data_IF_560196813477
#
_entry.id   IF_560196813477
#
_cell.length_a   1.000
_cell.length_b   1.000
_cell.length_c   1.000
_cell.angle_alpha   90.00
_cell.angle_beta   90.00
_cell.angle_gamma   90.00
#
_symmetry.space_group_name_H-M   'P 1'
#
loop_
_entity.id
_entity.type
_entity.pdbx_description
1 polymer ?
#
# COMPACT_ATOMS: atom_id res chain seq x y z
N UNK A 1 -31.55 14.12 8.40
CA UNK A 1 -31.55 12.25 8.41
C UNK A 1 -30.54 11.48 8.18
N UNK A 2 -29.93 10.77 9.38
CA UNK A 2 -28.59 10.47 9.70
C UNK A 2 -29.22 8.72 9.63
N UNK A 3 -28.34 8.21 8.99
CA UNK A 3 -28.54 6.54 8.65
C UNK A 3 -28.23 5.80 7.04
N UNK A 4 -27.69 5.31 6.81
CA UNK A 4 -26.68 3.92 7.82
C UNK A 4 -26.37 2.95 6.66
N UNK A 5 -25.47 2.22 6.81
CA UNK A 5 -24.56 1.11 6.01
C UNK A 5 -24.27 1.21 4.81
N UNK A 6 -22.69 1.20 4.49
CA UNK A 6 -22.25 -0.13 4.05
C UNK A 6 -20.48 -0.51 3.74
N UNK A 7 -20.64 -1.34 5.08
CA UNK A 7 -19.52 -1.99 5.34
C UNK A 7 -19.78 -2.93 4.37
N UNK A 8 -17.93 -2.94 3.55
CA UNK A 8 -17.90 -4.45 2.79
C UNK A 8 -16.06 -4.08 2.74
N UNK A 9 -15.54 -4.82 3.98
CA UNK A 9 -14.09 -5.63 3.35
C UNK A 9 -13.08 -5.45 2.51
N UNK A 10 -12.14 -5.88 2.96
CA UNK A 10 -10.58 -5.28 3.34
C UNK A 10 -10.13 -5.45 2.49
N UNK A 11 -8.74 -4.61 2.09
CA UNK A 11 -7.45 -5.32 0.92
C UNK A 11 -6.31 -3.88 2.10
N UNK A 12 -5.53 -4.41 3.37
CA UNK A 12 -4.56 -3.80 3.82
C UNK A 12 -3.25 -4.51 3.54
N UNK A 13 -2.83 -4.16 2.24
CA UNK A 13 -1.63 -4.13 1.63
C UNK A 13 -1.50 -2.93 0.79
N UNK A 14 -1.97 -2.01 1.03
CA UNK A 14 -1.77 -0.83 0.60
C UNK A 14 -2.49 -0.09 1.55
N UNK A 15 -2.71 -0.17 2.71
CA UNK A 15 -3.54 0.51 3.09
C UNK A 15 -2.69 1.47 4.23
N UNK A 16 -2.57 2.68 2.77
CA UNK A 16 -1.84 4.20 4.00
C UNK A 16 -2.58 3.86 4.86
N UNK A 17 -2.18 3.64 6.20
CA UNK A 17 -2.95 4.16 7.20
C UNK A 17 -3.04 5.65 7.09
N UNK A 18 -4.17 6.19 7.56
CA UNK A 18 -3.80 7.47 7.35
C UNK A 18 -3.33 8.56 8.26
N UNK A 19 -2.79 7.59 9.02
CA UNK A 19 -1.64 8.44 9.79
C UNK A 19 -0.23 8.21 9.23
N UNK A 20 0.17 7.47 8.03
CA UNK A 20 1.79 7.07 7.27
C UNK A 20 1.59 7.83 5.70
N UNK A 21 0.77 8.31 5.54
CA UNK A 21 0.71 9.14 4.15
C UNK A 21 1.51 10.91 4.26
N UNK A 22 1.30 11.36 5.38
CA UNK A 22 2.11 12.72 5.31
C UNK A 22 3.73 12.25 5.52
N UNK A 23 3.64 11.23 5.78
CA UNK A 23 5.24 10.81 5.53
C UNK A 23 5.90 10.27 4.28
N UNK A 24 5.01 9.42 3.50
CA UNK A 24 5.21 9.07 2.05
C UNK A 24 5.30 10.02 0.92
N UNK A 25 3.93 10.56 1.51
CA UNK A 25 4.06 12.32 0.57
C UNK A 25 5.53 13.30 0.45
N UNK A 26 5.91 13.63 1.68
CA UNK A 26 7.08 13.82 2.11
C UNK A 26 8.09 13.17 1.10
N UNK A 27 8.55 11.88 1.04
CA UNK A 27 9.54 10.88 0.98
C UNK A 27 9.65 11.02 -1.06
N UNK A 28 8.94 11.43 -1.50
CA UNK A 28 7.85 11.61 -2.94
C UNK A 28 8.89 12.74 -3.79
N UNK A 29 9.28 12.54 -5.20
CA UNK A 29 9.42 13.77 -5.94
C UNK A 29 8.54 14.55 -5.40
N UNK A 30 8.60 15.83 -5.81
CA UNK A 30 7.93 17.10 -5.05
C UNK A 30 6.62 16.93 -6.52
N UNK A 31 7.05 16.74 -7.81
CA UNK A 31 6.16 16.42 -8.67
C UNK A 31 5.22 15.91 -8.87
N UNK A 32 5.34 14.71 -8.12
CA UNK A 32 4.60 13.56 -7.42
C UNK A 32 3.54 13.68 -6.96
N UNK A 33 4.11 14.27 -5.72
CA UNK A 33 2.91 14.33 -4.18
C UNK A 33 1.52 14.47 -4.65
N UNK A 34 1.46 16.21 -5.22
CA UNK A 34 -0.40 16.43 -5.32
C UNK A 34 -0.33 15.20 -6.50
N UNK A 35 0.09 14.46 -7.25
CA UNK A 35 -0.75 13.61 -8.05
C UNK A 35 -1.13 12.42 -6.98
N UNK A 36 -0.70 12.21 -6.06
CA UNK A 36 -0.86 11.09 -5.23
C UNK A 36 -1.99 11.47 -4.31
N UNK A 37 -1.63 13.08 -3.74
CA UNK A 37 -2.57 13.30 -2.71
C UNK A 37 -4.00 13.67 -3.23
N UNK A 38 -4.00 13.93 -4.81
CA UNK A 38 -5.21 14.34 -5.86
C UNK A 38 -6.06 12.79 -5.25
N UNK A 39 -5.50 11.92 -5.99
CA UNK A 39 -6.28 10.65 -5.88
C UNK A 39 -6.32 9.96 -4.53
N UNK A 40 -5.84 10.19 -3.58
CA UNK A 40 -6.22 10.18 -2.35
C UNK A 40 -7.32 10.49 -1.57
N UNK A 41 -7.53 11.59 -1.60
CA UNK A 41 -8.46 12.77 -1.43
C UNK A 41 -9.69 12.36 -2.17
N UNK A 42 -9.66 11.79 -3.74
CA UNK A 42 -10.83 11.69 -4.48
C UNK A 42 -11.72 10.90 -3.92
N UNK A 43 -13.03 11.45 -3.50
CA UNK A 43 -13.88 10.54 -2.42
C UNK A 43 -15.11 9.76 -4.04
N UNK A 44 -15.06 10.31 -5.06
CA UNK A 44 -15.89 9.41 -6.17
C UNK A 44 -15.03 8.33 -7.04
N UNK A 45 -13.71 8.23 -6.27
CA UNK A 45 -13.21 6.83 -6.20
C UNK A 45 -13.31 5.70 -5.05
N UNK A 46 -13.34 4.44 -6.13
CA UNK A 46 -13.44 3.33 -4.58
C UNK A 46 -11.91 3.47 -4.53
N UNK A 47 -12.22 2.35 -3.04
CA UNK A 47 -10.44 2.17 -2.40
C UNK A 47 -9.64 1.50 -3.88
N UNK A 48 -10.02 0.67 -3.97
CA UNK A 48 -9.68 -0.62 -5.19
C UNK A 48 -8.88 0.86 -6.22
N UNK A 49 -10.20 1.57 -7.20
CA UNK A 49 -9.44 2.63 -8.04
C UNK A 49 -8.36 3.57 -7.13
N UNK A 50 -8.58 4.14 -6.28
CA UNK A 50 -7.22 4.58 -5.52
C UNK A 50 -5.95 4.13 -5.69
N UNK A 51 -6.15 2.92 -5.71
CA UNK A 51 -4.99 1.83 -5.46
C UNK A 51 -4.63 1.92 -6.44
N UNK A 52 -5.10 1.36 -7.60
CA UNK A 52 -4.67 1.26 -9.19
C UNK A 52 -4.09 2.54 -9.72
N UNK A 53 -4.62 3.72 -9.28
CA UNK A 53 -3.70 4.74 -9.67
C UNK A 53 -2.80 5.59 -8.99
N UNK A 54 -2.83 5.23 -7.87
CA UNK A 54 -1.49 5.17 -7.29
C UNK A 54 -0.19 4.24 -7.66
N UNK A 55 -0.77 3.42 -7.74
CA UNK A 55 0.21 2.09 -8.10
C UNK A 55 0.92 2.24 -9.53
N UNK A 56 -0.32 2.23 -10.26
CA UNK A 56 0.35 3.52 -11.47
C UNK A 56 1.57 4.39 -11.77
N UNK A 57 0.99 5.22 -10.79
CA UNK A 57 2.17 6.56 -10.40
C UNK A 57 3.68 5.65 -10.29
N UNK A 58 3.39 5.00 -8.82
CA UNK A 58 4.44 4.23 -8.13
C UNK A 58 5.28 3.58 -9.10
N UNK A 59 4.71 2.74 -10.25
CA UNK A 59 5.36 2.05 -11.22
C UNK A 59 6.22 2.80 -12.03
N UNK A 60 5.89 3.60 -12.16
CA UNK A 60 6.80 4.28 -12.57
C UNK A 60 7.92 5.51 -12.46
N UNK A 61 8.32 5.27 -10.99
CA UNK A 61 9.47 5.53 -10.34
C UNK A 61 10.56 4.49 -10.16
N UNK A 62 11.89 5.54 -10.21
CA UNK A 62 13.00 4.72 -10.09
C UNK A 62 13.22 4.18 -8.85
N UNK A 63 13.85 2.79 -8.60
CA UNK A 63 14.12 1.59 -7.73
C UNK A 63 14.46 2.46 -6.43
N UNK A 64 15.27 3.73 -6.89
CA UNK A 64 15.97 4.35 -5.95
C UNK A 64 14.96 5.25 -5.02
N UNK A 65 13.94 6.01 -5.98
CA UNK A 65 13.09 6.39 -5.26
C UNK A 65 12.31 5.33 -4.20
N UNK A 66 11.96 4.05 -4.81
CA UNK A 66 10.60 3.40 -4.25
C UNK A 66 11.82 2.78 -2.80
N UNK A 67 12.97 2.66 -3.23
CA UNK A 67 13.74 2.45 -1.61
C UNK A 67 14.15 3.64 -0.63
N UNK A 68 13.60 4.43 -0.83
CA UNK A 68 13.84 6.09 -0.57
C UNK A 68 13.28 6.06 0.81
N UNK A 69 11.71 5.55 0.39
CA UNK A 69 10.21 5.40 1.13
C UNK A 69 10.13 5.02 2.38
N UNK A 70 9.73 5.84 3.24
CA UNK A 70 9.77 5.38 4.36
C UNK A 70 8.90 3.32 4.92
N UNK A 71 9.79 2.88 5.66
CA UNK A 71 9.15 1.55 5.70
C UNK A 71 7.92 1.50 6.58
N UNK A 72 7.09 0.73 6.43
CA UNK A 72 5.67 0.59 7.32
C UNK A 72 5.77 0.46 8.43
N UNK A 73 4.98 0.96 9.53
CA UNK A 73 4.89 0.02 10.84
C UNK A 73 5.05 -1.45 10.95
N UNK A 74 6.02 -1.66 11.70
CA UNK A 74 6.21 -3.20 12.11
C UNK A 74 7.09 -3.88 11.29
N UNK A 75 7.52 -2.99 9.99
CA UNK A 75 8.64 -3.91 8.88
C UNK A 75 9.57 -4.29 9.88
N UNK A 76 10.42 -3.90 10.80
CA UNK A 76 11.48 -4.20 11.46
C UNK A 76 11.33 -5.35 11.77
N UNK A 77 10.07 -5.78 12.15
CA UNK A 77 9.78 -7.18 13.08
C UNK A 77 9.48 -8.30 11.87
N UNK A 78 9.84 -7.95 10.51
CA UNK A 78 9.58 -9.07 9.47
C UNK A 78 10.80 -9.72 9.37
N UNK A 79 10.61 -11.43 9.22
CA UNK A 79 11.76 -12.04 8.97
C UNK A 79 12.45 -11.13 7.24
N UNK A 80 13.92 -11.48 7.58
CA UNK A 80 14.80 -10.60 6.40
C UNK A 80 14.24 -10.89 4.63
N UNK A 81 13.69 -12.63 4.80
CA UNK A 81 13.32 -13.49 3.91
C UNK A 81 12.18 -12.30 3.22
N UNK A 82 11.33 -12.30 4.10
CA UNK A 82 10.06 -11.64 3.64
C UNK A 82 9.85 -10.38 3.27
N UNK A 83 11.34 -9.30 3.44
CA UNK A 83 11.23 -8.04 3.12
C UNK A 83 11.90 -7.81 1.81
N UNK A 84 12.81 -8.52 1.47
CA UNK A 84 13.35 -8.75 0.70
C UNK A 84 12.42 -9.28 -0.36
N UNK A 85 11.93 -10.56 -0.48
CA UNK A 85 10.14 -10.39 -1.25
C UNK A 85 9.13 -9.32 -1.13
N UNK A 86 9.10 -9.02 -0.42
CA UNK A 86 8.36 -7.82 -0.71
C UNK A 86 9.11 -6.40 -1.29
N UNK A 87 10.63 -6.29 -0.96
CA UNK A 87 11.32 -5.88 -2.16
C UNK A 87 11.27 -5.76 -3.56
N UNK A 88 11.37 -7.16 -3.56
CA UNK A 88 11.32 -7.91 -5.09
C UNK A 88 10.02 -7.22 -5.77
N UNK A 89 8.87 -7.89 -5.16
CA UNK A 89 7.81 -6.99 -5.74
C UNK A 89 6.93 -6.06 -5.92
N UNK A 90 7.61 -4.99 -5.09
CA UNK A 90 7.45 -3.81 -5.22
C UNK A 90 8.37 -3.27 -6.76
N UNK A 91 9.42 -3.65 -7.04
CA UNK A 91 10.31 -3.25 -8.34
C UNK A 91 9.92 -4.06 -9.36
N UNK A 92 9.69 -4.76 -9.04
CA UNK A 92 8.70 -5.93 -10.72
C UNK A 92 7.93 -4.62 -11.53
N UNK A 93 8.17 -4.56 -11.93
CA UNK A 93 7.80 -3.36 -13.22
C UNK A 93 6.55 -4.13 -14.07
N UNK A 94 6.86 -5.49 -14.46
CA UNK A 94 6.01 -6.06 -15.61
C UNK A 94 4.57 -7.00 -14.86
N UNK A 95 4.30 -6.77 -13.24
CA UNK A 95 2.95 -6.43 -12.95
C UNK A 95 1.98 -5.64 -12.75
N UNK A 96 0.86 -6.24 -13.66
CA UNK A 96 -0.19 -5.33 -13.06
C UNK A 96 -0.54 -5.07 -11.60
N UNK A 97 -1.33 -3.92 -10.99
CA UNK A 97 -1.92 -3.86 -9.95
C UNK A 97 -2.43 -5.21 -9.12
N UNK A 98 -3.13 -5.94 -9.72
CA UNK A 98 -4.17 -6.99 -9.49
C UNK A 98 -2.89 -8.54 -8.83
N UNK A 99 -1.94 -8.68 -10.21
CA UNK A 99 -0.89 -9.83 -9.62
C UNK A 99 -0.24 -8.83 -8.30
N UNK A 100 0.43 -7.73 -8.62
CA UNK A 100 1.32 -7.34 -7.54
C UNK A 100 0.31 -7.09 -6.14
N UNK A 101 -0.53 -7.03 -6.15
CA UNK A 101 -1.41 -7.24 -4.87
C UNK A 101 -1.26 -8.36 -4.58
N UNK A 102 -2.09 -9.47 -5.71
CA UNK A 102 -2.22 -10.98 -4.95
C UNK A 102 -0.62 -11.57 -4.50
N UNK A 103 0.01 -11.13 -4.70
CA UNK A 103 1.67 -11.27 -4.73
C UNK A 103 1.95 -11.41 -3.12
N UNK A 104 1.73 -9.64 -2.95
CA UNK A 104 1.78 -9.01 -1.60
C UNK A 104 1.22 -10.06 -0.15
N UNK A 105 -0.28 -9.75 -0.42
CA UNK A 105 -0.93 -11.05 0.19
C UNK A 105 -0.70 -12.07 0.46
N UNK A 106 -0.52 -12.72 -0.84
CA UNK A 106 0.20 -14.17 -0.43
C UNK A 106 1.40 -14.07 0.49
N UNK A 107 2.38 -13.60 0.67
CA UNK A 107 3.44 -12.96 1.43
C UNK A 107 3.14 -13.11 2.39
N UNK A 108 2.38 -12.00 3.07
CA UNK A 108 1.97 -11.89 4.72
C UNK A 108 1.09 -12.80 4.53
N UNK A 109 0.22 -13.32 3.84
CA UNK A 109 -0.57 -14.84 4.38
C UNK A 109 0.27 -15.99 5.04
N UNK A 110 1.10 -16.06 4.46
CA UNK A 110 2.39 -16.85 5.20
C UNK A 110 2.57 -16.77 6.33
N UNK A 111 2.85 -15.58 6.99
CA UNK A 111 3.47 -14.97 8.14
C UNK A 111 2.81 -15.75 9.23
N UNK A 112 3.69 -15.74 10.42
CA UNK A 112 2.73 -15.86 11.89
C UNK A 112 1.72 -14.60 12.51
N UNK A 113 0.63 -15.07 12.71
CA UNK A 113 -0.66 -14.19 12.57
C UNK A 113 0.07 -12.95 13.77
N UNK A 114 0.95 -13.18 14.63
CA UNK A 114 1.41 -12.47 15.59
C UNK A 114 2.50 -10.92 14.82
N UNK A 115 2.99 -11.64 13.12
CA UNK A 115 3.72 -10.52 12.62
C UNK A 115 2.53 -10.26 11.10
N UNK A 116 1.50 -10.38 10.94
CA UNK A 116 0.46 -9.89 10.06
C UNK A 116 -0.05 -8.67 10.85
N UNK A 117 0.04 -7.64 9.80
CA UNK A 117 -0.77 -6.33 10.39
C UNK A 117 -2.47 -6.43 10.09
N UNK A 118 -2.92 -5.76 11.23
CA UNK A 118 -4.64 -6.28 12.05
C UNK A 118 -4.99 -6.14 10.43
N UNK A 119 -6.12 -7.42 10.15
CA UNK A 119 -7.41 -7.40 9.27
C UNK A 119 -8.19 -6.67 9.76
N UNK A 120 -8.75 -5.59 8.89
CA UNK A 120 -9.92 -4.73 9.48
C UNK A 120 -11.13 -5.24 9.87
N UNK A 121 -11.22 -6.72 9.64
CA UNK A 121 -12.26 -7.52 9.98
C UNK A 121 -11.93 -8.23 11.52
N UNK A 122 -11.32 -8.16 12.09
CA UNK A 122 -10.92 -8.32 13.46
C UNK A 122 -11.01 -7.71 14.79
N UNK A 123 -12.19 -6.56 14.54
CA UNK A 123 -12.87 -6.11 15.15
C UNK A 123 -14.35 -5.98 15.20
#
# INVERSE_FOLDING_TARGET
MRSLLLALIPFVMFSLSEADLPARLKALPPDIRPKVQAIHENKALTKEQRGEQIYKIMSTLPDSVLDSLPKPPGWDRLPQETRDEMDKIRRDKSLTFQQHHQKMKALIDKLPPNLRPPHPDDD
#
